data_IF_630089648153
#
_entry.id   IF_630089648153
#
_cell.length_a   1.000
_cell.length_b   1.000
_cell.length_c   1.000
_cell.angle_alpha   90.00
_cell.angle_beta   90.00
_cell.angle_gamma   90.00
#
_symmetry.space_group_name_H-M   'P 1'
#
loop_
_entity.id
_entity.type
_entity.pdbx_description
1 polymer ?
#
# COMPACT_ATOMS: atom_id res chain seq x y z
N UNK A 1 7.80 5.22 46.20
CA UNK A 1 6.57 4.43 44.47
C UNK A 1 6.44 5.61 43.84
N UNK A 2 6.68 5.36 42.48
CA UNK A 2 6.45 6.21 41.53
C UNK A 2 5.57 5.71 40.48
N UNK A 3 4.65 6.61 40.06
CA UNK A 3 3.55 6.01 39.77
C UNK A 3 3.78 6.10 37.87
N UNK A 4 4.54 5.47 37.44
CA UNK A 4 4.13 4.86 35.79
C UNK A 4 3.68 5.87 35.15
N UNK A 5 4.46 7.05 34.50
CA UNK A 5 4.26 7.59 33.60
C UNK A 5 5.05 6.70 31.80
N UNK A 6 3.94 5.75 31.52
CA UNK A 6 4.02 5.36 30.67
C UNK A 6 3.32 5.50 28.92
N UNK A 7 2.53 6.66 29.44
CA UNK A 7 1.66 7.19 28.18
C UNK A 7 1.86 7.32 26.65
N UNK A 8 3.47 8.02 26.54
CA UNK A 8 3.70 8.79 25.48
C UNK A 8 4.78 8.78 24.36
N UNK A 9 4.93 6.84 24.40
CA UNK A 9 6.28 6.86 23.32
C UNK A 9 5.92 5.75 22.15
N UNK A 10 4.39 5.37 22.41
CA UNK A 10 4.40 4.68 20.68
C UNK A 10 3.69 5.62 19.63
N UNK A 11 3.59 6.69 19.96
CA UNK A 11 2.85 7.64 18.43
C UNK A 11 4.19 8.03 17.71
N UNK A 12 5.25 8.42 18.46
CA UNK A 12 6.41 9.26 17.60
C UNK A 12 7.27 8.43 16.89
N UNK A 13 7.19 6.99 17.60
CA UNK A 13 8.07 5.89 16.21
C UNK A 13 7.49 5.32 15.16
N UNK A 14 6.05 5.68 14.83
CA UNK A 14 4.97 4.80 14.30
C UNK A 14 5.11 6.20 13.08
N UNK A 15 5.23 7.44 13.58
CA UNK A 15 4.91 8.93 12.33
C UNK A 15 6.23 8.81 11.85
N UNK A 16 7.40 8.73 12.49
CA UNK A 16 8.64 8.75 11.89
C UNK A 16 8.82 7.95 10.66
N UNK A 17 8.72 6.39 11.02
CA UNK A 17 8.64 5.43 10.29
C UNK A 17 7.64 5.51 8.79
N UNK A 18 6.59 6.10 9.01
CA UNK A 18 5.83 6.54 7.72
C UNK A 18 5.90 7.38 6.89
N UNK A 19 6.35 8.85 8.06
CA UNK A 19 6.65 9.95 6.82
C UNK A 19 8.54 9.20 6.16
N UNK A 20 9.25 8.56 6.63
CA UNK A 20 10.43 7.74 5.94
C UNK A 20 9.91 6.85 4.36
N UNK A 21 9.17 6.25 4.84
CA UNK A 21 8.51 5.80 4.07
C UNK A 21 7.68 6.34 2.20
N UNK A 22 6.98 7.09 2.96
CA UNK A 22 5.75 8.11 1.87
C UNK A 22 7.17 9.00 1.63
N UNK A 23 8.60 9.51 1.82
CA UNK A 23 9.49 10.40 1.59
C UNK A 23 10.26 9.76 0.36
N UNK A 24 10.33 8.58 0.64
CA UNK A 24 10.78 7.42 -0.25
C UNK A 24 10.71 7.06 -1.57
N UNK A 25 9.31 6.94 -1.28
CA UNK A 25 8.61 6.74 -2.60
C UNK A 25 8.07 7.49 -3.44
N UNK A 26 8.11 8.80 -3.14
CA UNK A 26 7.85 9.83 -3.37
C UNK A 26 8.69 10.79 -4.23
N UNK A 27 10.11 10.64 -4.00
CA UNK A 27 11.21 10.84 -4.43
C UNK A 27 11.41 10.74 -5.76
N UNK A 28 11.21 8.69 -5.74
CA UNK A 28 10.85 8.02 -7.05
C UNK A 28 9.94 7.82 -8.07
N UNK A 29 8.56 8.44 -7.90
CA UNK A 29 7.52 8.31 -8.36
C UNK A 29 7.20 9.21 -9.78
N UNK A 30 7.35 8.29 -10.81
CA UNK A 30 6.72 8.82 -12.12
C UNK A 30 5.32 9.01 -11.90
N UNK A 31 4.94 9.50 -13.39
CA UNK A 31 3.68 9.56 -13.74
C UNK A 31 2.63 8.15 -13.27
N UNK A 32 3.58 6.97 -13.75
CA UNK A 32 3.03 5.57 -14.48
C UNK A 32 3.17 5.41 -12.88
N UNK A 33 3.87 5.11 -12.18
CA UNK A 33 4.13 4.79 -10.82
C UNK A 33 2.82 5.57 -10.00
N UNK A 34 2.74 6.28 -10.23
CA UNK A 34 1.39 7.40 -9.30
C UNK A 34 0.06 5.95 -9.49
N UNK A 35 -0.32 6.73 -11.19
CA UNK A 35 -0.92 5.27 -11.37
C UNK A 35 -1.19 4.47 -11.45
N UNK A 36 0.24 3.68 -11.13
CA UNK A 36 -0.03 1.89 -10.27
C UNK A 36 -0.57 2.36 -9.63
N UNK A 37 -0.03 2.76 -8.21
CA UNK A 37 -0.42 3.07 -6.51
C UNK A 37 -1.52 3.29 -6.96
N UNK A 38 -2.76 4.04 -7.49
CA UNK A 38 -3.75 4.59 -7.87
C UNK A 38 -4.83 3.44 -7.46
N UNK A 39 -4.26 2.60 -8.81
CA UNK A 39 -4.78 1.48 -9.28
C UNK A 39 -5.09 0.33 -8.47
N UNK A 40 -3.90 0.32 -7.46
CA UNK A 40 -3.48 -0.68 -6.60
C UNK A 40 -4.26 -0.79 -4.84
N UNK A 41 -4.26 1.10 -4.75
CA UNK A 41 -5.38 1.48 -4.17
C UNK A 41 -6.76 1.02 -4.25
N UNK A 42 -7.18 1.43 -5.33
CA UNK A 42 -8.77 1.17 -5.78
C UNK A 42 -9.18 -0.17 -5.78
N UNK A 43 -8.30 -0.98 -6.36
CA UNK A 43 -8.42 -2.70 -6.04
C UNK A 43 -8.61 -3.05 -4.35
N UNK A 44 -7.52 -2.71 -3.42
CA UNK A 44 -8.05 -2.76 -2.07
C UNK A 44 -9.32 -1.85 -1.65
N UNK A 45 -9.63 -0.68 -2.27
CA UNK A 45 -10.82 -0.31 -1.58
C UNK A 45 -12.01 -0.50 -1.84
N UNK A 46 -12.36 -1.17 -3.63
CA UNK A 46 -13.65 -1.82 -4.27
C UNK A 46 -13.73 -3.34 -3.14
N UNK A 47 -12.80 -4.20 -2.95
CA UNK A 47 -12.56 -5.39 -2.17
C UNK A 47 -13.08 -5.38 -0.54
N UNK A 48 -13.31 -3.80 -0.04
CA UNK A 48 -13.64 -3.92 1.37
C UNK A 48 -12.65 -3.75 2.30
N UNK A 49 -11.92 -2.61 2.47
CA UNK A 49 -10.66 -3.02 3.40
C UNK A 49 -10.37 -3.44 4.95
N UNK A 50 -11.85 -3.90 5.61
CA UNK A 50 -12.14 -4.66 6.41
C UNK A 50 -11.92 -6.26 6.41
N UNK A 51 -11.64 -6.94 4.97
CA UNK A 51 -11.29 -8.38 4.83
C UNK A 51 -10.18 -8.87 5.08
N UNK A 52 -8.99 -7.88 5.04
CA UNK A 52 -7.73 -7.47 4.75
C UNK A 52 -6.57 -8.53 3.98
N UNK A 53 -7.13 -8.88 3.27
CA UNK A 53 -6.59 -9.99 2.29
C UNK A 53 -7.25 -10.03 0.93
N UNK A 54 -6.58 -10.30 0.04
CA UNK A 54 -7.02 -10.38 -1.22
C UNK A 54 -6.31 -12.06 -1.76
N UNK A 55 -6.87 -12.89 -2.14
CA UNK A 55 -5.85 -14.30 -2.79
C UNK A 55 -5.07 -13.15 -3.66
N UNK A 56 -4.13 -13.77 -3.86
CA UNK A 56 -2.82 -13.63 -5.07
C UNK A 56 -3.46 -13.48 -6.30
N UNK A 57 -3.64 -14.75 -6.84
CA UNK A 57 -4.66 -15.32 -8.05
C UNK A 57 -6.06 -13.92 -8.53
N UNK A 58 -6.62 -13.59 -7.34
CA UNK A 58 -7.71 -12.69 -7.99
C UNK A 58 -7.27 -11.35 -8.05
N UNK A 59 -6.28 -10.78 -6.99
CA UNK A 59 -5.42 -9.47 -6.95
C UNK A 59 -4.86 -9.18 -8.41
N UNK A 60 -3.73 -10.14 -9.25
CA UNK A 60 -3.32 -10.25 -10.01
C UNK A 60 -4.23 -10.30 -11.29
N UNK A 61 -5.53 -10.82 -10.90
CA UNK A 61 -6.32 -11.28 -12.33
C UNK A 61 -6.63 -10.12 -12.28
N UNK A 62 -7.37 -8.87 -11.01
CA UNK A 62 -8.21 -7.59 -11.33
C UNK A 62 -6.68 -6.68 -11.79
N UNK A 63 -6.19 -6.49 -11.12
CA UNK A 63 -5.08 -5.14 -12.13
C UNK A 63 -4.45 -6.06 -13.37
N UNK A 64 -4.40 -7.40 -14.58
CA UNK A 64 -4.39 -7.27 -15.15
C UNK A 64 -5.90 -7.39 -16.14
N UNK A 65 -6.77 -7.18 -15.72
CA UNK A 65 -8.19 -6.81 -16.24
C UNK A 65 -8.61 -5.90 -16.30
N UNK A 66 -7.65 -4.83 -15.66
CA UNK A 66 -8.51 -3.10 -15.21
C UNK A 66 -8.12 -2.78 -16.95
N UNK A 67 -9.06 -1.67 -17.32
CA UNK A 67 -8.81 -1.04 -18.29
C UNK A 67 -7.57 -0.16 -18.47
N UNK A 68 -7.00 0.52 -17.34
CA UNK A 68 -5.91 1.26 -16.48
C UNK A 68 -4.51 0.42 -17.50
N UNK A 69 -4.29 -0.37 -16.79
CA UNK A 69 -3.65 -1.61 -17.39
C UNK A 69 -3.57 -2.21 -18.51
N UNK A 70 -4.90 -2.37 -19.05
CA UNK A 70 -4.55 -2.05 -20.91
C UNK A 70 -4.56 -1.20 -22.08
N UNK A 71 -4.62 -0.06 -21.21
CA UNK A 71 -3.94 1.05 -22.29
C UNK A 71 -2.86 2.01 -21.93
N UNK A 72 -2.63 2.11 -19.90
CA UNK A 72 -1.25 3.00 -20.02
C UNK A 72 -0.39 2.43 -19.05
N UNK A 73 -0.70 1.40 -18.70
CA UNK A 73 0.17 0.08 -17.57
C UNK A 73 0.82 -0.84 -17.83
N UNK A 74 1.49 -1.43 -18.33
CA UNK A 74 2.26 -2.77 -18.00
C UNK A 74 1.78 -3.80 -17.15
N UNK A 75 1.38 -4.80 -17.21
CA UNK A 75 1.01 -5.19 -15.86
C UNK A 75 2.71 -6.06 -15.36
N UNK A 76 3.08 -5.97 -15.97
CA UNK A 76 4.89 -6.20 -15.19
C UNK A 76 4.75 -4.99 -14.22
N UNK A 77 5.19 -4.17 -14.70
CA UNK A 77 4.89 -2.49 -14.28
C UNK A 77 4.45 -2.56 -12.72
N UNK A 78 2.95 -2.58 -13.02
CA UNK A 78 2.19 -3.18 -11.64
C UNK A 78 2.54 -3.92 -10.68
N UNK A 79 3.24 -4.92 -10.92
CA UNK A 79 3.68 -6.19 -10.38
C UNK A 79 4.91 -5.81 -9.56
N UNK A 80 5.73 -5.20 -10.30
CA UNK A 80 6.87 -4.62 -9.80
C UNK A 80 6.45 -3.72 -8.64
N UNK A 81 5.88 -2.77 -9.12
CA UNK A 81 5.22 -1.44 -8.06
C UNK A 81 4.74 -2.21 -6.53
N UNK A 82 3.64 -3.10 -7.11
CA UNK A 82 3.19 -4.29 -5.77
C UNK A 82 4.28 -4.64 -5.19
N UNK A 83 6.03 -5.05 -5.37
CA UNK A 83 6.79 -5.56 -4.72
C UNK A 83 7.51 -4.41 -3.91
N UNK A 84 7.66 -3.25 -4.48
CA UNK A 84 8.19 -2.21 -4.06
C UNK A 84 7.37 -2.02 -2.28
N UNK A 85 6.21 -1.75 -2.77
CA UNK A 85 4.95 -1.48 -1.62
C UNK A 85 5.05 -2.27 -1.16
N UNK A 86 5.36 -3.72 -1.14
CA UNK A 86 5.48 -4.96 -0.01
C UNK A 86 6.91 -4.68 0.52
N UNK A 87 8.11 -4.19 0.00
CA UNK A 87 9.26 -4.01 0.18
C UNK A 87 9.56 -3.43 1.26
N UNK A 88 8.91 -1.83 1.15
CA UNK A 88 8.79 -0.73 2.01
C UNK A 88 7.36 -1.18 3.16
N UNK A 89 6.75 -2.51 2.85
CA UNK A 89 6.05 -2.86 4.34
C UNK A 89 4.61 -2.15 4.26
N UNK A 90 4.31 -1.46 3.00
CA UNK A 90 3.07 -0.85 3.08
C UNK A 90 2.09 -2.32 2.32
N UNK A 91 1.94 -3.02 2.16
CA UNK A 91 1.47 -4.50 1.57
C UNK A 91 2.62 -5.59 1.92
N UNK A 92 1.58 -6.62 2.74
CA UNK A 92 1.81 -7.52 2.94
C UNK A 92 1.46 -9.20 2.17
N UNK A 93 2.30 -9.84 2.06
CA UNK A 93 1.84 -11.37 1.12
C UNK A 93 1.77 -12.34 2.41
N UNK A 94 0.38 -12.93 2.74
CA UNK A 94 0.98 -13.85 3.69
C UNK A 94 0.00 -14.92 3.26
N UNK A 95 0.36 -16.51 3.32
CA UNK A 95 -0.62 -17.60 2.53
C UNK A 95 -1.08 -17.29 1.41
N UNK A 96 -0.65 -17.07 -0.23
CA UNK A 96 -1.15 -16.89 -0.51
C UNK A 96 -2.09 -15.41 -1.15
N UNK A 97 -2.04 -14.98 -0.03
CA UNK A 97 -3.17 -13.35 -0.15
C UNK A 97 -1.96 -12.43 0.12
N UNK A 98 -2.70 -11.20 -0.62
CA UNK A 98 -2.25 -9.87 -0.44
C UNK A 98 -3.14 -9.04 0.72
N UNK A 99 -2.45 -7.96 1.71
CA UNK A 99 -3.57 -7.26 2.63
C UNK A 99 -2.74 -6.28 2.47
N UNK A 100 -2.94 -4.77 2.83
CA UNK A 100 -2.27 -3.52 3.59
C UNK A 100 -2.11 -3.96 4.93
N UNK A 101 -0.83 -3.50 5.48
CA UNK A 101 -0.32 -3.07 6.74
C UNK A 101 -0.91 -1.81 7.02
N UNK A 102 -0.84 -1.47 8.62
CA UNK A 102 -1.56 -0.12 9.06
C UNK A 102 -0.77 0.94 8.34
N UNK A 103 0.89 0.85 7.83
CA UNK A 103 1.22 1.74 7.29
C UNK A 103 1.26 1.76 6.14
N UNK A 104 0.28 1.26 5.37
CA UNK A 104 -0.19 0.70 3.81
C UNK A 104 -1.44 1.38 3.93
N UNK A 105 -2.24 1.80 4.86
CA UNK A 105 -3.37 2.28 4.95
C UNK A 105 -3.04 3.30 5.31
N UNK A 106 -2.28 4.25 6.10
CA UNK A 106 -2.27 5.87 6.49
C UNK A 106 -1.50 6.12 5.10
N UNK A 107 -0.78 5.43 4.64
CA UNK A 107 0.00 6.17 3.18
C UNK A 107 -0.73 6.29 2.19
N UNK A 108 -2.09 5.34 2.03
CA UNK A 108 -2.94 5.18 0.43
C UNK A 108 -4.15 6.35 0.85
N UNK A 109 -4.50 6.56 2.38
CA UNK A 109 -5.60 7.35 2.98
C UNK A 109 -4.91 8.79 2.86
N UNK A 110 -3.17 8.64 3.51
CA UNK A 110 -2.90 10.08 3.19
C UNK A 110 -2.75 10.99 1.98
N UNK A 111 -3.13 9.84 1.01
CA UNK A 111 -2.93 10.47 -0.75
C UNK A 111 -4.24 10.90 -1.70
N UNK A 112 -5.69 11.00 -0.63
CA UNK A 112 -6.63 11.07 -1.10
C UNK A 112 -7.03 10.37 -2.21
N UNK A 113 -6.43 9.56 -2.30
CA UNK A 113 -6.17 8.20 -3.84
C UNK A 113 -7.76 7.83 -3.68
N UNK A 114 -9.03 8.26 -4.26
CA UNK A 114 -10.37 8.20 -4.04
C UNK A 114 -11.15 7.45 -5.46
#
# INVERSE_FOLDING_TARGET
MESSDNSRTKRAGNTLHFNRIKKTLLQNADEKTLLAEDLITKVFSEINFERYSIPETRFTAILKNSPTAKEELDATKLMERLAELSAHGLVQKSNGFYGLTKEGREYFSARNLH
#
